data_IF_436585023307
#
_entry.id   IF_436585023307
#
_cell.length_a   1.000
_cell.length_b   1.000
_cell.length_c   1.000
_cell.angle_alpha   90.00
_cell.angle_beta   90.00
_cell.angle_gamma   90.00
#
_symmetry.space_group_name_H-M   'P 1'
#
loop_
_entity.id
_entity.type
_entity.pdbx_description
1 polymer ?
#
# COMPACT_ATOMS: atom_id res chain seq x y z
N UNK A 1 -11.93 -14.00 8.78
CA UNK A 1 -10.92 -13.89 9.60
C UNK A 1 -10.18 -12.78 9.61
N UNK A 2 -9.91 -11.46 9.74
CA UNK A 2 -9.30 -10.21 9.60
C UNK A 2 -8.25 -9.98 10.64
N UNK A 3 -6.88 -9.66 10.29
CA UNK A 3 -5.85 -9.66 11.32
C UNK A 3 -5.18 -8.09 10.74
N UNK A 4 -4.64 -6.93 11.33
CA UNK A 4 -3.99 -5.70 10.88
C UNK A 4 -3.18 -5.23 12.21
N UNK A 5 -2.34 -3.87 12.25
CA UNK A 5 -1.98 -3.78 13.14
C UNK A 5 -2.87 -2.67 14.20
N UNK A 6 -4.02 -2.48 13.36
CA UNK A 6 -4.35 -1.24 14.22
C UNK A 6 -5.98 -1.94 14.36
N UNK A 7 -6.80 -2.39 15.50
CA UNK A 7 -7.97 -2.96 15.72
C UNK A 7 -8.99 -2.33 15.91
N UNK A 8 -9.15 -0.91 15.59
CA UNK A 8 -10.60 0.01 14.37
C UNK A 8 -10.39 -0.94 12.88
N UNK A 9 -9.86 -0.83 12.61
CA UNK A 9 -9.25 -1.32 11.17
C UNK A 9 -9.81 -2.33 10.75
N UNK A 10 -8.84 -3.54 12.15
CA UNK A 10 -9.57 -4.58 11.91
C UNK A 10 -11.49 -4.71 12.12
N UNK A 11 -11.55 -3.89 12.77
CA UNK A 11 -12.85 -4.16 13.18
C UNK A 11 -14.01 -3.63 11.67
N UNK A 12 -13.54 -2.25 11.03
CA UNK A 12 -13.84 -1.97 9.29
C UNK A 12 -14.04 -2.91 8.72
N UNK A 13 -12.68 -4.16 8.61
CA UNK A 13 -12.91 -5.33 8.00
C UNK A 13 -14.10 -6.31 8.19
N UNK A 14 -14.20 -6.14 9.57
CA UNK A 14 -14.93 -7.69 10.16
C UNK A 14 -16.28 -7.47 9.55
N UNK A 15 -16.46 -5.87 9.65
CA UNK A 15 -18.17 -5.20 9.56
C UNK A 15 -18.33 -5.57 7.74
N UNK A 16 -17.46 -5.34 6.75
CA UNK A 16 -17.47 -5.55 5.63
C UNK A 16 -17.51 -7.12 5.19
N UNK A 17 -17.18 -8.19 6.09
CA UNK A 17 -16.67 -9.16 5.93
C UNK A 17 -18.38 -10.04 6.59
N UNK A 18 -19.07 -9.11 7.82
CA UNK A 18 -20.06 -9.75 8.28
C UNK A 18 -21.44 -9.36 7.05
N UNK A 19 -21.29 -7.92 6.35
CA UNK A 19 -22.34 -7.64 5.07
C UNK A 19 -22.20 -8.51 3.67
N UNK A 20 -21.77 -9.59 4.32
CA UNK A 20 -21.19 -10.27 2.34
C UNK A 20 -20.40 -9.65 1.93
N UNK A 21 -19.27 -8.92 2.07
CA UNK A 21 -18.45 -8.56 1.07
C UNK A 21 -17.23 -9.68 1.61
N UNK A 22 -16.92 -9.45 0.34
CA UNK A 22 -15.10 -10.21 -0.19
C UNK A 22 -14.04 -10.23 0.58
N UNK A 23 -13.40 -11.08 0.76
CA UNK A 23 -12.22 -10.79 1.47
C UNK A 23 -11.37 -9.36 1.22
N UNK A 24 -11.39 -9.33 -0.49
CA UNK A 24 -10.96 -8.33 -1.39
C UNK A 24 -11.31 -6.63 -0.75
N UNK A 25 -12.71 -6.55 -0.50
CA UNK A 25 -13.37 -5.64 -0.31
C UNK A 25 -12.94 -5.02 1.53
N UNK A 26 -12.73 -6.46 2.18
CA UNK A 26 -12.49 -5.78 3.43
C UNK A 26 -11.33 -5.46 3.62
N UNK A 27 -10.05 -6.04 2.67
CA UNK A 27 -9.02 -5.65 2.55
C UNK A 27 -8.80 -4.45 2.41
N UNK A 28 -9.51 -3.58 1.30
CA UNK A 28 -9.69 -2.28 1.15
C UNK A 28 -10.42 -1.47 1.97
N UNK A 29 -11.55 -1.84 3.17
CA UNK A 29 -11.90 -0.99 3.91
C UNK A 29 -10.70 -0.87 4.84
N UNK A 30 -9.87 -2.07 5.45
CA UNK A 30 -9.01 -1.72 6.12
C UNK A 30 -7.91 -0.96 6.20
N UNK A 31 -7.34 -0.74 4.89
CA UNK A 31 -6.72 -0.22 3.83
C UNK A 31 -6.78 1.32 4.35
N UNK A 32 -8.09 1.74 3.80
CA UNK A 32 -8.73 3.25 3.96
C UNK A 32 -8.77 3.63 5.86
N UNK A 33 -8.79 2.35 6.60
CA UNK A 33 -8.73 2.73 7.82
C UNK A 33 -7.43 3.13 8.10
N UNK A 34 -6.54 2.30 8.00
CA UNK A 34 -4.89 2.25 8.31
C UNK A 34 -4.40 3.71 7.31
N UNK A 35 -5.01 4.25 6.90
CA UNK A 35 -4.37 5.49 6.56
C UNK A 35 -4.52 6.78 7.01
N UNK A 36 -5.77 6.78 7.98
CA UNK A 36 -6.26 7.56 8.95
C UNK A 36 -5.76 7.79 10.02
N UNK A 37 -5.31 6.38 10.79
CA UNK A 37 -5.08 5.75 11.68
C UNK A 37 -3.54 5.44 12.22
N UNK A 38 -2.88 4.97 11.12
CA UNK A 38 -1.12 4.51 10.75
C UNK A 38 -0.56 5.67 9.75
N UNK A 39 -0.39 7.05 9.72
CA UNK A 39 -0.33 7.88 8.31
C UNK A 39 0.69 7.88 8.30
N UNK A 40 1.87 7.50 9.41
CA UNK A 40 3.21 7.16 9.22
C UNK A 40 3.44 5.88 7.89
N UNK A 41 2.76 4.96 8.75
CA UNK A 41 2.73 3.51 8.03
C UNK A 41 2.39 3.65 5.91
N UNK A 42 1.53 4.11 6.27
CA UNK A 42 0.23 3.54 5.79
C UNK A 42 -0.59 5.04 4.82
N UNK A 43 -0.91 5.15 3.62
CA UNK A 43 -1.62 5.96 2.82
C UNK A 43 -1.46 5.77 1.37
N UNK A 44 -2.53 6.87 0.51
CA UNK A 44 -3.02 6.25 -0.48
C UNK A 44 -1.84 6.76 -1.73
N UNK A 45 -0.67 7.69 -0.95
CA UNK A 45 0.50 8.23 -1.85
C UNK A 45 1.39 7.33 -1.41
N UNK A 46 1.15 5.85 -0.90
CA UNK A 46 2.29 5.00 -1.09
C UNK A 46 2.04 3.95 -1.71
N UNK A 47 3.29 2.70 -1.61
CA UNK A 47 2.82 1.68 -2.73
C UNK A 47 2.49 0.56 -2.08
N UNK A 48 1.63 -0.67 -2.81
CA UNK A 48 0.95 -1.61 -2.06
C UNK A 48 1.36 -3.06 -3.28
N UNK A 49 1.63 -4.16 -2.24
CA UNK A 49 1.72 -5.17 -2.85
C UNK A 49 0.89 -6.54 -1.81
N UNK A 50 0.04 -6.70 -2.93
CA UNK A 50 -0.79 -7.91 -2.46
C UNK A 50 -0.44 -8.94 -2.77
N UNK A 51 -0.77 -10.33 -1.79
CA UNK A 51 -1.22 -11.48 -2.82
C UNK A 51 -2.32 -11.95 -2.43
N UNK A 52 -3.38 -12.44 -3.24
CA UNK A 52 -4.24 -12.92 -3.50
C UNK A 52 -4.76 -14.51 -3.81
N UNK A 53 -5.45 -15.23 -3.02
CA UNK A 53 -5.67 -16.59 -3.59
C UNK A 53 -7.53 -16.36 -3.87
N UNK A 54 -6.96 -17.14 -5.75
CA UNK A 54 -8.33 -16.88 -6.64
C UNK A 54 -8.90 -18.18 -6.32
N UNK A 55 -10.02 -18.17 -5.66
CA UNK A 55 -10.71 -19.87 -5.00
C UNK A 55 -11.32 -20.23 -6.76
N UNK A 56 -11.54 -19.46 -7.71
CA UNK A 56 -12.06 -20.02 -8.51
C UNK A 56 -11.23 -20.88 -9.95
N UNK A 57 -10.11 -20.04 -9.85
CA UNK A 57 -9.03 -20.76 -10.81
C UNK A 57 -7.85 -21.14 -10.01
N UNK A 58 -8.20 -21.45 -8.21
CA UNK A 58 -6.91 -22.11 -7.76
C UNK A 58 -6.02 -21.66 -7.85
N UNK A 59 -5.72 -20.37 -7.76
CA UNK A 59 -4.30 -20.20 -7.83
C UNK A 59 -3.97 -18.70 -7.17
N UNK A 60 -2.80 -18.82 -6.55
CA UNK A 60 -2.44 -17.35 -6.62
C UNK A 60 -2.04 -16.40 -7.06
N UNK A 61 -1.95 -15.16 -6.96
CA UNK A 61 -2.33 -13.80 -7.63
C UNK A 61 -1.33 -12.94 -6.85
N UNK A 62 -0.10 -12.55 -7.60
CA UNK A 62 0.48 -11.44 -7.06
C UNK A 62 0.06 -9.76 -7.95
N UNK A 63 -0.50 -8.83 -6.55
CA UNK A 63 -0.41 -7.74 -7.37
C UNK A 63 0.84 -6.65 -6.98
N UNK A 64 1.55 -6.24 -7.96
CA UNK A 64 2.50 -5.31 -7.65
C UNK A 64 1.93 -3.77 -7.90
N UNK A 65 1.34 -3.40 -7.19
CA UNK A 65 0.93 -1.78 -7.27
C UNK A 65 2.21 -0.85 -6.02
N UNK A 66 3.56 -0.99 -6.59
CA UNK A 66 4.56 -0.57 -6.65
C UNK A 66 4.61 0.86 -7.42
N UNK A 67 4.70 2.06 -6.58
CA UNK A 67 4.74 3.33 -7.58
C UNK A 67 6.32 3.55 -8.43
N UNK A 68 6.36 3.72 -9.58
CA UNK A 68 7.45 4.06 -10.43
C UNK A 68 7.86 5.07 -10.54
N UNK A 69 9.62 5.60 -10.53
CA UNK A 69 10.26 6.75 -10.57
C UNK A 69 9.78 7.66 -12.14
N UNK A 70 9.31 9.21 -11.72
CA UNK A 70 8.74 10.00 -13.01
C UNK A 70 8.99 9.78 -14.16
N UNK A 71 8.74 9.88 -15.15
CA UNK A 71 9.36 9.45 -16.10
C UNK A 71 10.61 10.25 -16.82
N UNK A 72 10.37 11.58 -16.83
CA UNK A 72 11.51 12.77 -16.79
C UNK A 72 12.34 12.34 -16.04
N UNK A 73 12.52 11.88 -14.94
CA UNK A 73 13.77 12.02 -13.47
C UNK A 73 14.81 11.00 -14.26
N UNK A 74 15.99 11.25 -14.31
CA UNK A 74 17.19 10.69 -14.43
C UNK A 74 18.39 10.84 -13.44
N UNK A 75 19.25 9.44 -12.78
CA UNK A 75 19.81 9.92 -12.08
C UNK A 75 20.69 11.38 -12.31
N UNK A 76 21.04 11.69 -12.97
CA UNK A 76 22.16 13.20 -13.40
C UNK A 76 21.44 14.96 -12.99
N UNK A 77 20.12 14.25 -13.13
CA UNK A 77 19.40 15.09 -12.33
C UNK A 77 19.45 15.11 -10.92
N UNK A 78 19.25 14.24 -10.02
CA UNK A 78 19.57 14.12 -8.88
C UNK A 78 20.73 14.23 -7.89
N UNK A 79 20.26 15.02 -7.22
CA UNK A 79 21.91 15.40 -6.19
C UNK A 79 21.52 14.51 -5.38
N UNK A 80 22.41 14.24 -4.78
CA UNK A 80 23.12 12.83 -3.48
C UNK A 80 23.68 13.64 -2.49
N UNK A 81 22.92 13.36 -1.38
CA UNK A 81 23.24 13.47 -0.28
C UNK A 81 25.01 13.08 -0.12
N UNK A 82 25.48 13.30 0.96
CA UNK A 82 26.75 12.91 1.64
C UNK A 82 27.30 11.69 0.93
N UNK A 83 26.19 11.04 1.72
CA UNK A 83 26.58 9.38 1.67
C UNK A 83 25.99 8.30 0.24
N UNK A 84 25.77 9.09 -0.68
CA UNK A 84 25.26 9.04 -1.89
C UNK A 84 23.87 8.67 -2.04
N UNK A 85 23.21 8.84 -1.17
CA UNK A 85 21.34 8.18 -1.00
C UNK A 85 20.56 9.78 -1.78
N UNK A 86 19.70 9.45 -2.47
CA UNK A 86 18.34 10.15 -2.33
C UNK A 86 18.37 10.81 -1.49
N UNK A 87 18.02 12.23 -1.46
CA UNK A 87 17.42 13.16 -0.38
C UNK A 87 16.32 12.85 0.09
N UNK A 88 16.13 11.92 1.33
CA UNK A 88 14.16 11.98 1.77
C UNK A 88 13.44 12.55 1.88
N UNK A 89 14.16 13.84 2.10
CA UNK A 89 13.18 14.91 2.27
C UNK A 89 12.94 15.60 1.24
N UNK A 90 12.99 15.28 -0.23
CA UNK A 90 12.86 16.04 -1.33
C UNK A 90 12.04 15.30 -2.54
N UNK A 91 11.54 15.86 -3.37
CA UNK A 91 10.65 15.22 -4.61
C UNK A 91 10.97 14.28 -5.40
N UNK A 92 12.23 14.09 -5.33
CA UNK A 92 13.17 12.50 -5.55
C UNK A 92 12.58 10.95 -5.21
N UNK A 93 12.50 11.58 -3.55
CA UNK A 93 12.55 10.16 -3.06
C UNK A 93 10.45 9.60 -3.28
N UNK A 94 10.00 10.43 -4.26
CA UNK A 94 8.75 9.39 -4.56
C UNK A 94 8.42 9.43 -5.97
N UNK A 95 7.58 8.04 -5.49
CA UNK A 95 6.98 7.37 -6.59
C UNK A 95 5.62 7.63 -7.31
N UNK A 96 5.09 7.00 -8.04
CA UNK A 96 4.48 7.18 -8.70
C UNK A 96 3.73 5.94 -8.91
#
# INVERSE_FOLDING_TARGET
MVCAAQPLAVQAGLDILKQGGSAVDAAIAVNACLGLMEPTANGLGGDLFAMLWDPAHSKLVGLNASGRAPLALTADQVKPEQDGTIPLYSPYAWTV
#
